data_IF_853225360511
#
_entry.id   IF_853225360511
#
_cell.length_a   1.000
_cell.length_b   1.000
_cell.length_c   1.000
_cell.angle_alpha   90.00
_cell.angle_beta   90.00
_cell.angle_gamma   90.00
#
_symmetry.space_group_name_H-M   'P 1'
#
loop_
_entity.id
_entity.type
_entity.pdbx_description
1 polymer ?
#
# COMPACT_ATOMS: atom_id res chain seq x y z
N UNK A 1 -26.53 -9.37 0.88
CA UNK A 1 -26.22 -10.68 1.92
C UNK A 1 -27.23 -11.49 1.04
N UNK A 2 -27.03 -12.57 0.83
CA UNK A 2 -28.13 -13.67 -0.10
C UNK A 2 -28.70 -14.41 0.91
N UNK A 3 -29.90 -14.50 1.67
CA UNK A 3 -30.49 -15.34 2.49
C UNK A 3 -30.02 -16.90 1.97
N UNK A 4 -29.10 -17.94 3.14
CA UNK A 4 -28.99 -19.47 2.95
C UNK A 4 -30.29 -20.02 3.10
N UNK A 5 -30.49 -21.16 2.26
CA UNK A 5 -31.68 -21.74 2.12
C UNK A 5 -31.34 -22.24 3.93
N UNK A 6 -32.60 -23.04 4.02
CA UNK A 6 -32.92 -24.22 5.05
C UNK A 6 -32.46 -25.04 4.83
N UNK A 7 -31.96 -26.11 5.31
CA UNK A 7 -31.78 -27.83 5.67
C UNK A 7 -32.94 -28.38 4.67
N UNK A 8 -34.22 -27.88 5.21
CA UNK A 8 -35.66 -28.60 4.76
C UNK A 8 -35.81 -28.14 3.34
N UNK A 9 -35.58 -26.68 2.91
CA UNK A 9 -35.46 -26.37 1.56
C UNK A 9 -34.93 -27.03 0.35
N UNK A 10 -33.15 -27.50 1.43
CA UNK A 10 -32.40 -28.10 0.41
C UNK A 10 -32.28 -29.26 0.36
N UNK A 11 -33.18 -30.03 1.16
CA UNK A 11 -33.80 -31.54 1.21
C UNK A 11 -34.89 -31.78 0.22
N UNK A 12 -35.92 -30.60 0.29
CA UNK A 12 -36.84 -30.66 -0.98
C UNK A 12 -36.65 -30.75 -2.36
N UNK A 13 -34.99 -30.33 -2.51
CA UNK A 13 -34.26 -29.87 -4.15
C UNK A 13 -34.24 -31.38 -4.61
N UNK A 14 -34.42 -31.41 -6.18
CA UNK A 14 -34.02 -32.45 -6.92
C UNK A 14 -32.14 -32.52 -6.88
N UNK A 15 -31.59 -33.88 -7.18
CA UNK A 15 -30.19 -33.39 -7.38
C UNK A 15 -29.65 -32.16 -8.30
N UNK A 16 -30.34 -31.61 -9.61
CA UNK A 16 -29.64 -30.75 -10.21
C UNK A 16 -29.97 -29.54 -10.00
N UNK A 17 -31.13 -29.35 -8.67
CA UNK A 17 -31.51 -27.97 -8.44
C UNK A 17 -30.10 -28.00 -7.58
N UNK A 18 -30.23 -29.40 -6.34
CA UNK A 18 -29.24 -28.87 -5.28
C UNK A 18 -27.62 -28.39 -5.77
N UNK A 19 -27.19 -29.04 -7.09
CA UNK A 19 -25.67 -28.52 -7.75
C UNK A 19 -26.10 -27.47 -8.41
N UNK A 20 -27.09 -26.92 -8.75
CA UNK A 20 -26.70 -25.36 -9.02
C UNK A 20 -27.25 -24.56 -8.12
N UNK A 21 -27.54 -25.18 -7.19
CA UNK A 21 -27.68 -23.99 -5.84
C UNK A 21 -26.24 -24.22 -5.03
N UNK A 22 -25.75 -25.08 -4.98
CA UNK A 22 -24.15 -25.38 -5.05
C UNK A 22 -23.15 -24.72 -5.64
N UNK A 23 -23.46 -24.70 -6.83
CA UNK A 23 -22.19 -23.97 -7.47
C UNK A 23 -22.96 -22.74 -7.63
N UNK A 24 -23.85 -22.26 -7.54
CA UNK A 24 -24.28 -20.87 -7.33
C UNK A 24 -23.54 -20.05 -6.07
N UNK A 25 -23.39 -21.07 -5.09
CA UNK A 25 -22.75 -20.56 -4.12
C UNK A 25 -21.36 -20.52 -3.80
N UNK A 26 -20.72 -21.64 -4.35
CA UNK A 26 -19.47 -21.50 -5.10
C UNK A 26 -18.68 -20.35 -5.72
N UNK A 27 -19.56 -20.14 -6.62
CA UNK A 27 -19.22 -18.77 -7.31
C UNK A 27 -19.52 -17.66 -6.62
N UNK A 28 -20.15 -17.55 -5.52
CA UNK A 28 -20.42 -16.25 -4.52
C UNK A 28 -19.46 -16.24 -3.57
N UNK A 29 -18.64 -17.28 -2.86
CA UNK A 29 -17.82 -17.62 -2.44
C UNK A 29 -16.50 -17.13 -2.77
N UNK A 30 -16.66 -17.77 -3.95
CA UNK A 30 -15.07 -17.12 -4.49
C UNK A 30 -15.12 -15.82 -4.88
N UNK A 31 -15.97 -15.03 -5.09
CA UNK A 31 -15.91 -13.84 -5.68
C UNK A 31 -15.92 -13.02 -4.64
N UNK A 32 -16.18 -13.56 -3.46
CA UNK A 32 -15.93 -12.82 -2.21
C UNK A 32 -14.52 -13.18 -1.51
N UNK A 33 -14.40 -14.11 -1.55
CA UNK A 33 -13.19 -14.56 -1.65
C UNK A 33 -12.01 -13.75 -2.30
N UNK A 34 -11.90 -13.45 -3.68
CA UNK A 34 -11.54 -12.78 -4.80
C UNK A 34 -11.41 -11.31 -3.78
N UNK A 35 -12.59 -10.58 -3.84
CA UNK A 35 -12.81 -9.23 -3.26
C UNK A 35 -11.61 -8.91 -2.11
N UNK A 36 -12.26 -9.74 -1.17
CA UNK A 36 -11.80 -9.41 0.23
C UNK A 36 -10.15 -9.84 -0.03
N UNK A 37 -9.20 -10.40 -0.66
CA UNK A 37 -7.83 -10.42 -1.10
C UNK A 37 -7.48 -9.19 -1.43
N UNK A 38 -8.56 -9.04 -2.48
CA UNK A 38 -7.64 -8.12 -3.67
C UNK A 38 -7.76 -6.87 -2.51
N UNK A 39 -8.70 -6.37 -1.95
CA UNK A 39 -8.84 -4.92 -0.91
C UNK A 39 -7.67 -5.29 0.08
N UNK A 40 -7.52 -6.23 0.90
CA UNK A 40 -6.35 -6.39 1.58
C UNK A 40 -5.07 -6.42 0.97
N UNK A 41 -4.54 -7.20 -0.02
CA UNK A 41 -3.37 -6.68 -0.93
C UNK A 41 -3.42 -5.43 -1.82
N UNK A 42 -4.64 -4.47 -1.69
CA UNK A 42 -4.32 -3.17 -2.21
C UNK A 42 -3.89 -2.18 -1.42
N UNK A 43 -4.38 -1.95 0.07
CA UNK A 43 -4.27 -1.45 1.44
C UNK A 43 -2.87 -1.54 1.75
N UNK A 44 -2.79 -2.78 2.33
CA UNK A 44 -1.05 -3.29 1.95
C UNK A 44 -0.13 -2.26 1.55
N UNK A 45 -0.20 -3.06 -0.17
CA UNK A 45 0.48 -2.28 -1.15
C UNK A 45 0.87 -0.63 -1.46
N UNK A 46 -0.99 0.01 -0.75
CA UNK A 46 -1.02 1.19 -0.52
C UNK A 46 -0.15 1.68 0.40
N UNK A 47 -0.31 1.54 1.77
CA UNK A 47 0.62 1.78 2.71
C UNK A 47 1.99 0.98 2.93
N UNK A 48 2.27 0.55 2.03
CA UNK A 48 3.78 0.35 2.08
C UNK A 48 4.62 1.20 1.00
N UNK A 49 3.65 1.72 -0.21
CA UNK A 49 4.23 2.73 -0.74
C UNK A 49 4.21 3.83 0.08
N UNK A 50 3.51 4.49 0.62
CA UNK A 50 3.11 5.48 1.46
C UNK A 50 4.01 5.55 2.37
N UNK A 51 4.23 4.69 2.96
CA UNK A 51 5.94 4.77 4.12
C UNK A 51 7.13 4.58 3.66
N UNK A 52 7.35 3.72 2.20
CA UNK A 52 8.91 4.47 1.58
C UNK A 52 8.63 5.61 0.72
N UNK A 53 7.61 6.23 0.13
CA UNK A 53 7.73 7.66 -0.26
C UNK A 53 8.02 8.49 1.08
N UNK A 54 7.34 8.50 1.97
CA UNK A 54 7.43 9.38 3.35
C UNK A 54 8.99 9.22 3.39
N UNK A 55 9.25 8.15 3.76
CA UNK A 55 10.80 7.73 4.45
C UNK A 55 11.28 8.35 3.39
N UNK A 56 11.39 8.63 2.00
CA UNK A 56 12.32 9.48 1.00
C UNK A 56 12.41 10.54 1.32
N UNK A 57 11.34 10.69 1.09
CA UNK A 57 10.91 12.78 1.17
C UNK A 57 11.51 13.18 2.81
N UNK A 58 11.39 12.76 3.65
CA UNK A 58 12.24 12.69 4.80
C UNK A 58 13.44 12.94 4.93
N UNK A 59 14.06 11.99 4.31
CA UNK A 59 15.73 11.80 4.34
C UNK A 59 16.03 12.90 3.31
N UNK A 60 15.28 13.51 2.10
CA UNK A 60 16.00 14.45 1.34
C UNK A 60 15.52 15.77 2.06
N UNK A 61 14.81 16.39 2.94
CA UNK A 61 13.98 17.11 3.88
C UNK A 61 15.26 17.37 4.94
N UNK A 62 15.68 16.23 5.76
CA UNK A 62 16.45 16.01 6.55
C UNK A 62 17.96 17.07 5.81
N UNK A 63 18.51 16.00 4.83
CA UNK A 63 19.77 16.53 4.15
C UNK A 63 19.96 18.09 3.55
N UNK A 64 18.34 18.44 3.17
CA UNK A 64 18.46 19.96 3.26
C UNK A 64 18.51 20.67 4.24
N UNK A 65 18.09 20.45 5.62
CA UNK A 65 18.09 20.94 6.67
C UNK A 65 19.00 20.72 7.14
N UNK A 66 20.19 19.88 7.29
CA UNK A 66 21.62 19.85 7.67
C UNK A 66 22.45 20.38 6.86
N UNK A 67 22.44 20.68 5.06
CA UNK A 67 22.94 21.49 4.30
C UNK A 67 23.31 23.01 4.47
N UNK A 68 21.51 22.99 4.62
CA UNK A 68 21.41 24.72 5.45
C UNK A 68 22.00 24.94 6.69
N UNK A 69 21.82 24.08 7.35
CA UNK A 69 22.49 24.58 9.07
C UNK A 69 23.90 24.76 8.97
N UNK A 70 24.88 23.56 8.14
CA UNK A 70 26.03 23.73 7.84
C UNK A 70 26.47 25.14 7.80
N UNK A 71 26.10 25.21 6.08
CA UNK A 71 26.38 26.45 5.04
C UNK A 71 26.21 28.08 6.18
N UNK A 72 24.82 27.97 7.06
CA UNK A 72 25.24 29.00 8.15
C UNK A 72 26.05 29.19 9.12
N UNK A 73 26.75 27.80 9.49
CA UNK A 73 27.93 27.99 9.96
C UNK A 73 29.54 28.00 9.19
N UNK A 74 29.35 28.81 8.35
CA UNK A 74 30.18 28.83 6.80
C UNK A 74 31.37 27.47 6.93
N UNK A 75 30.40 26.61 6.72
CA UNK A 75 31.26 25.53 6.51
C UNK A 75 31.56 25.35 4.80
N UNK A 76 32.86 24.79 4.54
CA UNK A 76 32.81 25.11 3.15
C UNK A 76 31.71 23.63 2.22
N UNK A 77 31.42 24.09 0.91
CA UNK A 77 30.21 23.58 0.34
C UNK A 77 30.48 22.31 0.02
N UNK A 78 32.16 21.95 -0.40
CA UNK A 78 32.56 20.81 -0.57
C UNK A 78 32.23 19.45 0.65
N UNK A 79 32.72 20.27 1.61
CA UNK A 79 32.50 19.30 2.32
C UNK A 79 30.86 18.77 3.03
N UNK A 80 30.14 19.96 2.79
CA UNK A 80 28.67 19.82 3.14
C UNK A 80 27.95 18.80 1.88
N UNK A 81 28.53 18.62 0.81
CA UNK A 81 28.23 17.75 -0.38
C UNK A 81 28.81 16.75 -0.05
N UNK A 82 29.87 16.37 0.24
CA UNK A 82 30.04 15.15 0.69
C UNK A 82 29.31 14.53 2.23
N UNK A 83 29.13 15.43 3.18
CA UNK A 83 28.66 14.99 4.24
C UNK A 83 27.04 14.23 3.85
N UNK A 84 26.50 15.22 2.93
CA UNK A 84 25.07 15.37 2.91
C UNK A 84 24.39 14.45 1.26
N UNK A 85 25.55 14.60 0.56
CA UNK A 85 25.04 14.17 -0.41
C UNK A 85 24.09 14.49 -1.73
N UNK A 86 23.85 16.16 -0.95
CA UNK A 86 23.46 17.06 -2.30
C UNK A 86 24.54 17.03 -3.23
N UNK A 87 23.99 18.02 -4.09
CA UNK A 87 24.70 18.55 -5.10
C UNK A 87 25.13 19.87 -4.96
N UNK A 88 26.73 20.58 -5.21
CA UNK A 88 26.80 21.59 -4.75
C UNK A 88 25.81 22.78 -5.56
N UNK A 89 25.03 22.41 -6.56
CA UNK A 89 24.00 23.76 -6.81
C UNK A 89 22.87 23.40 -6.37
N UNK A 90 22.64 22.12 -5.55
CA UNK A 90 21.45 21.98 -4.63
C UNK A 90 21.55 22.81 -3.62
N UNK A 91 23.38 23.04 -3.32
CA UNK A 91 23.60 23.43 -1.55
C UNK A 91 23.61 25.24 -1.89
N UNK A 92 24.14 25.49 -2.83
CA UNK A 92 24.23 27.10 -3.13
C UNK A 92 23.12 27.82 -3.07
N UNK A 93 21.81 26.77 -3.60
CA UNK A 93 20.30 27.25 -3.76
C UNK A 93 19.36 27.29 -2.05
N UNK A 94 20.61 26.31 -1.36
CA UNK A 94 19.60 26.38 0.14
C UNK A 94 20.15 27.88 0.59
#
# INVERSE_FOLDING_TARGET
FRKLKSIVEVERMTPDQRLEYELSLSVERDLSAALDTSFEDGMEKGIEKGIEKGKAEGKIEEQRLIAANFKKQGINIETIAQCTGLSVEEINGL
#
